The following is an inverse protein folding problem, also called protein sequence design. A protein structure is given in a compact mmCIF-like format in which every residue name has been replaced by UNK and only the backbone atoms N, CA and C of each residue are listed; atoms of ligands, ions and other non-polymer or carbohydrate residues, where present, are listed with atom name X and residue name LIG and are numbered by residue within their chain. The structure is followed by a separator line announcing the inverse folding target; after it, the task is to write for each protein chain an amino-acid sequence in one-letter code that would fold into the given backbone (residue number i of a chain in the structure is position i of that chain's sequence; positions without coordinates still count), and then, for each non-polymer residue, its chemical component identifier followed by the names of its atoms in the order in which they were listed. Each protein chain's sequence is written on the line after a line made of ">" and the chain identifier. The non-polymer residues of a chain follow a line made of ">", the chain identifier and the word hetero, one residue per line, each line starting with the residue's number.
data_IF_176310301845
#
_entry.id   IF_176310301845
#
_cell.length_a   1.000
_cell.length_b   1.000
_cell.length_c   1.000
_cell.angle_alpha   90.00
_cell.angle_beta   90.00
_cell.angle_gamma   90.00
#
_symmetry.space_group_name_H-M   'P 1'
#
loop_
_entity.id
_entity.type
_entity.pdbx_description
1 polymer ?
#
# COMPACT_ATOMS: atom_id res chain seq x y z
N UNK A 1 5.34 36.22 20.85
CA UNK A 1 5.76 34.50 21.26
C UNK A 1 7.01 34.99 22.55
N UNK A 2 6.85 35.03 23.53
CA UNK A 2 7.22 35.13 24.65
C UNK A 2 7.44 33.86 25.25
N UNK A 3 9.15 33.60 25.35
CA UNK A 3 9.81 32.48 26.14
C UNK A 3 9.39 31.07 25.22
N UNK A 4 9.18 30.80 24.29
CA UNK A 4 8.35 29.80 23.23
C UNK A 4 6.87 30.12 23.53
N UNK A 5 6.39 30.71 24.65
CA UNK A 5 4.53 30.44 24.60
C UNK A 5 4.08 31.20 23.54
N UNK A 6 3.31 30.68 23.43
CA UNK A 6 1.67 31.60 22.38
C UNK A 6 0.92 32.42 23.67
N UNK A 7 0.98 33.83 23.39
CA UNK A 7 -0.23 34.83 24.05
C UNK A 7 -0.97 35.17 23.32
N UNK A 8 -2.18 35.23 23.56
CA UNK A 8 -3.35 36.58 22.67
C UNK A 8 -3.48 37.22 23.17
N UNK A 9 -2.86 38.34 22.98
CA UNK A 9 -3.59 39.95 23.46
C UNK A 9 -4.98 39.77 23.61
N UNK A 10 -4.97 40.07 25.09
CA UNK A 10 -6.54 40.11 25.56
C UNK A 10 -7.01 39.56 26.96
N UNK A 11 -7.14 40.37 28.39
CA UNK A 11 -7.76 39.97 29.38
C UNK A 11 -7.63 38.50 29.56
N UNK A 12 -6.38 38.47 31.06
CA UNK A 12 -6.90 36.82 31.13
C UNK A 12 -8.13 35.80 31.73
N UNK A 13 -8.66 35.81 30.89
CA UNK A 13 -9.67 34.82 30.94
C UNK A 13 -9.31 33.41 31.35
N UNK A 14 -8.99 32.42 31.84
CA UNK A 14 -8.64 30.91 31.68
C UNK A 14 -9.02 30.17 30.30
N UNK A 15 -7.93 30.42 29.73
CA UNK A 15 -8.41 30.05 27.96
C UNK A 15 -7.76 28.31 28.47
N UNK A 16 -8.27 27.48 28.70
CA UNK A 16 -8.45 26.09 28.43
C UNK A 16 -7.65 25.78 27.09
N UNK A 17 -6.21 25.75 27.36
CA UNK A 17 -6.01 25.83 26.11
C UNK A 17 -5.68 24.14 25.04
N UNK A 18 -6.26 24.59 24.66
CA UNK A 18 -6.97 22.38 23.36
C UNK A 18 -6.34 22.09 23.00
N UNK A 19 -4.98 21.71 23.04
CA UNK A 19 -4.37 20.79 22.09
C UNK A 19 -4.75 21.13 20.37
N UNK A 20 -4.22 21.64 19.86
CA UNK A 20 -5.01 22.28 18.31
C UNK A 20 -4.06 22.60 17.37
N UNK A 21 -4.11 22.01 16.15
CA UNK A 21 -3.73 22.88 14.56
C UNK A 21 -4.06 24.30 14.91
N UNK A 22 -2.44 25.49 14.92
CA UNK A 22 -3.26 26.95 15.04
C UNK A 22 -2.55 27.27 13.64
N UNK A 23 -2.81 28.23 12.96
CA UNK A 23 -1.81 28.79 11.85
C UNK A 23 -1.89 30.25 13.19
N UNK A 24 -1.00 30.68 12.24
CA UNK A 24 0.09 31.53 12.70
C UNK A 24 0.09 32.66 12.13
N UNK A 25 0.71 34.16 12.04
CA UNK A 25 0.82 35.46 11.39
C UNK A 25 1.89 34.94 10.20
N UNK A 26 2.71 34.04 10.20
CA UNK A 26 3.50 33.70 9.08
C UNK A 26 2.58 33.10 7.84
N UNK A 27 1.70 32.64 8.54
CA UNK A 27 0.38 31.81 7.71
C UNK A 27 0.88 30.34 7.61
N UNK A 28 1.45 29.95 8.32
CA UNK A 28 1.89 28.23 8.36
C UNK A 28 1.18 28.08 9.91
N UNK A 29 0.90 26.50 9.57
CA UNK A 29 0.22 25.98 10.91
C UNK A 29 1.14 25.30 12.16
N UNK A 30 0.42 25.29 13.40
CA UNK A 30 1.69 24.90 14.36
C UNK A 30 0.88 23.88 15.36
N UNK A 31 1.73 22.99 15.81
CA UNK A 31 0.45 22.48 17.03
C UNK A 31 0.91 22.43 18.12
N UNK A 32 0.25 23.57 18.78
CA UNK A 32 -0.56 24.27 20.46
C UNK A 32 -0.02 22.91 20.75
N UNK A 33 0.69 22.70 22.21
CA UNK A 33 0.28 21.05 22.96
C UNK A 33 -0.27 22.07 24.02
N UNK A 34 -0.83 21.03 25.09
CA UNK A 34 -1.80 20.82 26.59
C UNK A 34 -0.95 21.95 27.07
N UNK A 35 -0.02 22.12 27.12
CA UNK A 35 0.80 23.53 27.85
C UNK A 35 0.51 24.85 27.31
N UNK A 36 0.43 25.21 26.50
CA UNK A 36 0.36 26.37 25.21
C UNK A 36 1.63 26.54 24.60
N UNK A 37 2.43 25.70 24.01
CA UNK A 37 3.74 25.41 23.96
C UNK A 37 3.49 24.69 22.07
N UNK A 38 4.36 25.97 21.49
CA UNK A 38 4.47 25.27 20.01
C UNK A 38 5.19 23.72 20.29
N UNK A 39 4.85 22.43 19.94
CA UNK A 39 5.58 21.43 19.40
C UNK A 39 6.62 21.15 18.38
N UNK A 40 7.90 21.37 19.15
CA UNK A 40 9.22 20.94 18.16
C UNK A 40 9.72 19.85 17.90
N UNK A 41 9.60 19.45 16.78
CA UNK A 41 10.18 18.29 16.65
C UNK A 41 11.69 17.91 16.30
N UNK A 42 12.44 16.93 16.35
CA UNK A 42 14.19 17.17 16.42
C UNK A 42 14.38 16.75 14.71
N UNK A 43 13.15 16.65 13.71
CA UNK A 43 13.71 16.77 12.48
C UNK A 43 11.88 16.75 11.95
N UNK A 44 12.32 16.55 10.11
CA UNK A 44 10.88 16.59 9.65
C UNK A 44 10.09 14.96 9.25
N UNK A 45 9.59 14.51 10.09
CA UNK A 45 8.56 13.38 9.70
C UNK A 45 7.32 13.16 10.83
N UNK A 46 6.58 12.13 11.15
CA UNK A 46 5.58 12.14 11.77
C UNK A 46 5.91 11.73 12.69
N UNK A 47 5.16 12.99 13.74
CA UNK A 47 5.01 12.22 15.39
C UNK A 47 3.86 12.72 16.08
N UNK A 48 3.63 11.88 17.10
CA UNK A 48 2.59 11.66 17.78
C UNK A 48 2.67 12.78 18.94
N UNK A 49 1.07 13.76 18.46
CA UNK A 49 0.78 14.78 19.39
C UNK A 49 0.40 14.58 20.72
N UNK A 50 0.48 15.07 21.80
CA UNK A 50 -0.63 15.19 23.29
C UNK A 50 -2.47 14.87 23.12
N UNK A 51 -2.52 15.02 22.09
CA UNK A 51 -3.93 14.69 21.61
C UNK A 51 -4.36 13.47 20.87
N UNK A 52 -3.02 12.32 20.71
CA UNK A 52 -2.94 11.27 20.60
C UNK A 52 -2.96 10.77 19.05
N UNK A 53 -3.06 11.91 18.16
CA UNK A 53 -2.96 11.74 16.49
C UNK A 53 -1.64 12.19 15.92
N UNK A 54 -1.20 11.57 14.82
CA UNK A 54 -0.07 11.90 14.74
C UNK A 54 -0.18 12.81 13.53
N UNK A 55 0.73 14.09 13.03
CA UNK A 55 1.06 14.92 12.35
C UNK A 55 2.33 14.72 11.81
N UNK A 56 2.36 15.56 10.59
CA UNK A 56 3.61 15.61 9.59
C UNK A 56 4.18 16.64 9.77
N UNK A 57 5.23 16.80 10.74
CA UNK A 57 6.28 18.07 11.16
C UNK A 57 6.83 18.00 10.06
N UNK A 58 7.28 19.65 9.61
CA UNK A 58 8.49 20.04 9.14
C UNK A 58 9.81 20.28 10.58
N UNK A 59 10.96 20.04 9.90
CA UNK A 59 11.69 21.13 11.20
C UNK A 59 11.62 22.32 11.42
N UNK A 60 11.28 23.01 11.04
CA UNK A 60 10.98 24.06 11.26
C UNK A 60 9.79 23.95 12.58
N UNK A 61 9.53 23.24 12.93
CA UNK A 61 8.28 23.01 13.75
C UNK A 61 6.90 23.38 12.98
N UNK A 62 6.93 23.17 11.77
CA UNK A 62 5.13 23.85 11.14
C UNK A 62 4.80 21.94 10.74
N UNK A 63 3.51 22.56 10.91
CA UNK A 63 3.02 21.22 10.19
C UNK A 63 2.13 21.30 8.70
N UNK A 64 1.72 19.83 8.43
CA UNK A 64 1.48 19.76 6.66
C UNK A 64 0.57 19.89 7.17
N UNK A 65 -0.64 20.86 6.77
CA UNK A 65 -2.00 21.56 6.79
C UNK A 65 -2.69 20.94 5.44
N UNK A 66 -4.17 19.95 5.65
CA UNK A 66 -4.73 19.71 4.67
C UNK A 66 -6.61 19.74 5.10
N UNK A 67 -6.88 19.78 4.23
CA UNK A 67 -8.57 20.27 4.25
C UNK A 67 -9.24 19.08 3.86
N UNK A 68 -8.55 18.23 3.04
CA UNK A 68 -9.75 17.37 2.51
C UNK A 68 -8.41 15.73 2.42
N UNK A 69 -9.50 14.87 2.69
CA UNK A 69 -8.72 13.53 3.68
C UNK A 69 -8.31 13.26 2.27
N UNK A 70 -7.11 12.02 1.76
CA UNK A 70 -6.34 11.86 1.12
C UNK A 70 -5.07 11.15 1.00
N UNK A 71 -4.30 10.93 -0.17
CA UNK A 71 -2.99 10.82 -0.45
C UNK A 71 -1.82 12.02 -0.93
N UNK A 72 -1.14 12.77 0.06
CA UNK A 72 -0.20 13.45 -0.56
C UNK A 72 1.05 13.12 -0.64
N UNK A 73 2.22 13.51 -0.99
CA UNK A 73 3.47 13.41 -1.66
C UNK A 73 4.16 14.26 -0.66
N UNK A 74 5.09 13.99 0.12
CA UNK A 74 5.84 15.18 0.75
C UNK A 74 7.16 14.68 0.75
N UNK A 75 8.07 15.56 -0.47
CA UNK A 75 9.59 15.07 -0.74
C UNK A 75 9.19 13.49 -2.18
N UNK A 76 10.02 12.36 -1.70
CA UNK A 76 9.84 11.49 -2.24
C UNK A 76 8.59 10.13 -1.70
N UNK A 77 8.17 10.67 -0.72
CA UNK A 77 7.43 9.93 0.35
C UNK A 77 5.70 10.47 0.14
N UNK A 78 4.83 9.20 -0.01
CA UNK A 78 3.58 9.34 -0.03
C UNK A 78 2.64 8.92 1.25
N UNK A 79 1.70 9.99 2.04
CA UNK A 79 1.38 9.91 3.39
C UNK A 79 -0.40 9.61 3.16
N UNK A 80 -0.91 9.07 3.79
CA UNK A 80 -2.55 9.33 3.99
C UNK A 80 -3.01 10.32 4.67
N UNK A 81 -3.81 11.24 4.64
CA UNK A 81 -4.23 12.36 5.37
C UNK A 81 -5.47 12.29 5.76
N UNK A 82 -6.09 12.63 6.65
CA UNK A 82 -7.10 12.98 7.09
C UNK A 82 -7.32 14.57 7.05
N UNK A 83 -9.00 14.75 6.37
CA UNK A 83 -9.16 16.25 6.60
C UNK A 83 -8.72 17.60 8.33
N UNK A 84 -8.53 16.64 8.90
CA UNK A 84 -8.36 17.33 10.06
C UNK A 84 -6.26 16.98 10.23
N UNK A 85 -6.10 17.25 8.85
CA UNK A 85 -4.29 17.34 9.29
C UNK A 85 -3.80 16.23 9.28
N UNK A 86 -4.10 14.98 10.02
CA UNK A 86 -3.82 13.40 10.93
C UNK A 86 -3.17 12.85 9.88
N UNK A 87 -2.09 12.27 9.95
CA UNK A 87 -1.80 11.21 8.82
C UNK A 87 -2.10 9.78 9.62
N UNK A 88 -2.77 8.85 8.30
CA UNK A 88 -2.86 7.36 8.92
C UNK A 88 -2.12 6.62 9.16
N UNK A 89 -1.60 6.50 10.64
CA UNK A 89 -0.16 5.43 10.84
C UNK A 89 0.00 5.58 12.65
N UNK A 90 0.16 4.19 13.10
CA UNK A 90 0.45 3.51 14.44
C UNK A 90 1.67 3.69 14.61
N UNK A 91 2.55 3.80 14.53
CA UNK A 91 3.61 3.70 14.55
C UNK A 91 4.57 2.67 14.18
N UNK A 92 3.74 1.79 13.64
CA UNK A 92 3.87 0.19 13.32
C UNK A 92 3.77 0.35 11.87
N UNK A 93 4.49 -0.94 11.60
CA UNK A 93 4.51 -1.31 9.36
C UNK A 93 2.98 -2.26 9.93
N UNK A 94 1.87 -1.38 8.76
CA UNK A 94 0.28 -2.73 9.22
C UNK A 94 -0.14 -2.59 7.86
N UNK A 95 -1.08 -3.03 7.82
CA UNK A 95 -2.09 -2.72 6.72
C UNK A 95 -3.34 -2.38 7.31
N UNK A 96 -3.45 -1.00 6.39
CA UNK A 96 -4.76 -0.30 7.39
C UNK A 96 -5.94 -0.25 5.61
N UNK A 97 -7.15 -0.82 6.02
CA UNK A 97 -8.19 -0.38 4.91
C UNK A 97 -8.95 0.98 4.92
N UNK A 98 -9.15 1.83 4.05
CA UNK A 98 -9.22 2.98 3.85
C UNK A 98 -9.98 3.12 2.68
N UNK A 99 -11.74 3.62 2.69
CA UNK A 99 -12.10 3.83 1.70
C UNK A 99 -12.27 2.94 0.49
N UNK A 100 -12.74 2.00 0.88
CA UNK A 100 -12.81 0.58 0.32
C UNK A 100 -11.40 0.02 -0.32
N UNK A 101 -9.78 0.64 -0.09
CA UNK A 101 -9.06 0.15 -0.75
C UNK A 101 -7.84 -0.08 0.46
N UNK A 102 -7.07 -0.90 0.17
CA UNK A 102 -6.16 -1.51 0.97
C UNK A 102 -4.62 -0.82 1.02
N UNK A 103 -4.03 -0.25 2.22
CA UNK A 103 -2.62 -0.01 1.69
C UNK A 103 -1.84 -0.73 2.90
N UNK A 104 -0.63 -0.61 2.36
CA UNK A 104 0.51 -0.62 3.88
C UNK A 104 1.29 0.68 4.17
N UNK A 105 0.88 0.78 4.99
CA UNK A 105 1.81 2.15 6.51
C UNK A 105 3.12 1.62 6.88
N UNK A 106 4.25 1.85 6.39
CA UNK A 106 5.07 2.27 6.94
C UNK A 106 5.02 2.21 8.91
N UNK A 107 6.25 1.70 9.68
CA UNK A 107 6.30 2.46 11.02
C UNK A 107 6.47 4.35 11.09
N UNK A 108 7.17 4.32 9.77
CA UNK A 108 7.44 5.83 9.98
C UNK A 108 6.30 6.96 8.89
N UNK A 109 5.09 5.89 8.90
CA UNK A 109 3.99 6.26 8.47
C UNK A 109 3.36 6.49 7.12
N UNK A 110 4.61 6.66 6.30
CA UNK A 110 4.59 6.49 4.62
C UNK A 110 4.04 5.06 3.85
N UNK A 111 3.43 5.08 3.04
CA UNK A 111 3.18 4.60 1.82
C UNK A 111 4.20 3.53 1.47
N UNK A 112 3.68 2.43 1.70
CA UNK A 112 4.74 1.72 0.68
C UNK A 112 4.19 1.26 -0.82
N UNK A 113 5.01 1.44 -1.48
CA UNK A 113 5.06 0.52 -2.69
C UNK A 113 5.59 -0.67 -3.20
N UNK A 114 5.31 -1.34 -4.39
CA UNK A 114 5.93 -2.76 -4.75
C UNK A 114 5.80 -3.99 -4.23
N UNK A 115 6.35 -4.30 -4.09
CA UNK A 115 6.33 -6.30 -3.47
C UNK A 115 6.46 -6.12 -1.93
N UNK A 116 5.60 -6.68 -1.85
CA UNK A 116 5.61 -6.72 0.42
C UNK A 116 5.55 -8.14 0.40
N UNK A 117 6.39 -8.86 1.02
CA UNK A 117 6.63 -10.04 1.26
C UNK A 117 5.88 -10.06 3.18
N UNK A 118 5.59 -11.05 3.33
CA UNK A 118 4.26 -10.78 4.83
C UNK A 118 4.53 -12.36 5.42
N UNK A 119 5.26 -13.34 6.28
CA UNK A 119 5.42 -14.49 6.42
C UNK A 119 5.83 -14.88 4.73
N UNK A 120 4.98 -16.16 4.86
CA UNK A 120 4.62 -16.97 3.72
C UNK A 120 4.55 -16.24 2.11
N UNK A 121 3.52 -14.84 2.57
CA UNK A 121 2.67 -14.35 1.39
C UNK A 121 3.02 -13.87 0.75
N UNK A 122 2.94 -13.05 -0.42
CA UNK A 122 3.34 -12.44 -1.15
C UNK A 122 2.23 -10.97 -1.63
N UNK A 123 2.41 -9.78 -1.69
CA UNK A 123 0.97 -8.74 -1.70
C UNK A 123 2.54 -7.37 -2.74
N UNK A 124 1.26 -6.67 -3.79
CA UNK A 124 2.00 -5.52 -4.40
C UNK A 124 1.01 -4.52 -4.44
N UNK A 125 1.62 -3.18 -3.73
CA UNK A 125 0.98 -2.09 -3.82
C UNK A 125 1.55 -1.41 -4.27
N UNK A 126 0.52 -0.89 -5.44
CA UNK A 126 0.84 -0.52 -6.67
C UNK A 126 1.35 1.46 -6.76
N UNK A 127 2.37 1.19 -7.34
CA UNK A 127 3.39 2.97 -7.75
C UNK A 127 2.03 3.37 -7.83
N UNK A 128 1.05 3.33 -8.60
CA UNK A 128 0.39 4.92 -8.61
C UNK A 128 -0.68 5.06 -7.97
N UNK A 129 -1.50 4.02 -7.40
CA UNK A 129 -2.45 4.55 -6.50
C UNK A 129 -2.51 4.48 -5.04
N UNK A 130 -1.31 3.55 -5.07
CA UNK A 130 -0.16 3.07 -3.32
C UNK A 130 -0.88 1.73 -2.67
N UNK A 131 -1.88 1.36 -3.35
CA UNK A 131 -3.16 0.40 -2.87
C UNK A 131 -3.07 -0.44 -3.39
N UNK A 132 -3.28 -1.78 -2.39
CA UNK A 132 -2.81 -3.60 -2.43
C UNK A 132 -3.72 -3.79 -4.11
N UNK A 133 -3.02 -4.34 -4.76
CA UNK A 133 -3.73 -5.23 -5.57
C UNK A 133 -4.48 -6.57 -5.52
N UNK A 134 -5.71 -6.49 -5.93
CA UNK A 134 -6.40 -7.43 -5.23
C UNK A 134 -7.51 -7.94 -6.42
N UNK A 135 -7.82 -9.62 -6.11
CA UNK A 135 -8.94 -10.16 -7.27
C UNK A 135 -8.32 -10.02 -8.82
N UNK A 136 -7.49 -9.58 -9.06
CA UNK A 136 -7.27 -9.47 -10.35
C UNK A 136 -5.89 -9.98 -10.96
N UNK A 137 -5.30 -10.14 -12.43
CA UNK A 137 -4.35 -10.56 -13.21
C UNK A 137 -3.47 -9.01 -13.15
N UNK A 138 -2.20 -9.18 -13.00
CA UNK A 138 -1.73 -7.43 -13.21
C UNK A 138 -0.12 -7.99 -13.96
N UNK A 139 0.14 -7.08 -14.67
CA UNK A 139 1.64 -7.19 -14.86
C UNK A 139 2.72 -6.70 -13.96
N UNK A 140 3.85 -6.96 -13.88
CA UNK A 140 5.17 -6.36 -13.17
C UNK A 140 6.26 -6.69 -13.14
N UNK A 141 7.37 -5.47 -13.97
CA UNK A 141 8.41 -5.96 -14.26
C UNK A 141 8.21 -7.07 -15.33
N UNK A 142 7.38 -6.99 -16.87
CA UNK A 142 7.16 -7.98 -17.59
C UNK A 142 6.62 -9.08 -17.08
N UNK A 143 5.98 -9.54 -16.27
CA UNK A 143 5.38 -10.77 -15.55
C UNK A 143 4.35 -10.57 -15.17
N UNK A 144 3.51 -11.63 -15.50
CA UNK A 144 1.98 -11.65 -15.26
C UNK A 144 1.55 -12.28 -13.68
N UNK A 145 1.24 -11.75 -12.90
CA UNK A 145 0.64 -12.14 -11.74
C UNK A 145 -0.70 -12.30 -11.56
N UNK A 146 -1.72 -13.43 -10.77
CA UNK A 146 -2.87 -13.14 -10.36
C UNK A 146 -2.48 -13.16 -8.60
N UNK A 147 -3.49 -11.91 -8.29
CA UNK A 147 -3.78 -11.77 -6.93
C UNK A 147 -5.33 -12.27 -6.39
N UNK A 148 -5.11 -12.92 -5.32
CA UNK A 148 -6.40 -13.23 -5.31
C UNK A 148 -7.40 -12.16 -4.21
N UNK A 149 -8.46 -12.59 -3.78
CA UNK A 149 -9.42 -11.45 -3.53
C UNK A 149 -8.58 -10.69 -1.88
N UNK A 150 -7.63 -11.78 -1.22
CA UNK A 150 -7.10 -10.64 -0.35
C UNK A 150 -5.63 -10.49 -0.71
N UNK A 151 -5.46 -10.31 -1.63
CA UNK A 151 -4.13 -9.39 -2.45
C UNK A 151 -2.91 -10.03 -2.13
N UNK A 152 -3.41 -11.70 -1.86
CA UNK A 152 -1.99 -12.75 -1.92
C UNK A 152 -1.78 -13.10 -3.61
N UNK A 153 -0.50 -13.07 -3.79
CA UNK A 153 -0.16 -13.92 -5.46
C UNK A 153 -0.43 -15.13 -5.15
N UNK A 154 -1.22 -15.78 -6.26
CA UNK A 154 -1.22 -16.95 -5.98
C UNK A 154 -0.08 -18.36 -6.68
N UNK A 155 0.60 -19.00 -6.47
CA UNK A 155 1.58 -19.59 -6.93
C UNK A 155 1.84 -21.24 -6.80
N UNK A 156 2.12 -21.64 -8.03
CA UNK A 156 2.09 -23.19 -8.14
C UNK A 156 0.46 -23.53 -8.09
N UNK A 157 -0.27 -22.82 -8.85
CA UNK A 157 -1.78 -23.25 -8.66
C UNK A 157 -2.38 -22.39 -10.56
N UNK A 158 -3.35 -23.80 -10.61
CA UNK A 158 -4.27 -23.37 -11.97
C UNK A 158 -4.81 -22.32 -11.42
N UNK A 159 -4.79 -20.92 -12.54
CA UNK A 159 -6.63 -20.58 -12.35
C UNK A 159 -7.46 -21.05 -13.37
N UNK A 160 -8.73 -21.14 -13.06
CA UNK A 160 -9.81 -21.50 -13.88
C UNK A 160 -10.68 -20.28 -15.04
N UNK A 161 -11.26 -20.66 -16.02
CA UNK A 161 -12.27 -19.89 -16.36
C UNK A 161 -12.96 -20.82 -17.16
N UNK A 162 -14.30 -20.89 -16.85
CA UNK A 162 -15.29 -21.24 -16.60
C UNK A 162 -15.12 -22.70 -16.72
N UNK A 163 -15.14 -23.05 -15.57
CA UNK A 163 -14.70 -24.44 -15.26
C UNK A 163 -13.45 -25.13 -15.91
N UNK A 164 -12.75 -24.69 -16.46
CA UNK A 164 -12.03 -25.47 -17.16
C UNK A 164 -9.89 -24.44 -16.83
N UNK A 165 -9.14 -25.56 -16.55
CA UNK A 165 -7.67 -24.84 -16.35
C UNK A 165 -7.39 -24.02 -17.78
N UNK A 166 -7.04 -22.86 -17.16
CA UNK A 166 -6.50 -21.75 -18.09
C UNK A 166 -5.27 -21.17 -18.11
N UNK A 167 -5.11 -21.21 -16.79
CA UNK A 167 -3.40 -20.40 -16.97
C UNK A 167 -2.73 -21.47 -15.33
N UNK A 168 -1.29 -21.35 -15.35
CA UNK A 168 -0.70 -21.92 -14.10
C UNK A 168 0.17 -20.85 -13.67
N UNK A 169 0.24 -20.49 -12.57
CA UNK A 169 1.51 -19.86 -12.39
C UNK A 169 2.44 -20.24 -11.10
N UNK A 170 3.64 -20.16 -12.02
CA UNK A 170 4.72 -21.41 -11.15
C UNK A 170 5.05 -20.95 -9.76
N UNK A 171 5.97 -21.56 -9.23
CA UNK A 171 6.31 -21.16 -7.57
C UNK A 171 6.86 -19.67 -7.12
N UNK A 172 6.64 -18.89 -8.43
CA UNK A 172 7.14 -17.46 -7.92
C UNK A 172 6.13 -16.98 -8.03
N UNK A 173 5.29 -17.18 -9.07
CA UNK A 173 4.21 -16.70 -8.90
C UNK A 173 3.71 -15.99 -10.39
N UNK A 174 4.72 -16.22 -11.35
CA UNK A 174 4.41 -15.89 -12.61
C UNK A 174 3.81 -16.61 -13.55
N UNK A 175 2.75 -16.25 -14.55
CA UNK A 175 1.51 -16.71 -15.59
C UNK A 175 2.74 -17.38 -16.66
N UNK A 176 2.69 -18.56 -16.31
CA UNK A 176 3.21 -19.64 -17.78
C UNK A 176 2.88 -19.01 -19.37
N UNK A 177 3.53 -18.67 -20.16
CA UNK A 177 3.40 -18.17 -21.46
C UNK A 177 4.38 -18.45 -22.22
N UNK A 178 4.29 -19.03 -23.10
CA UNK A 178 4.90 -19.08 -24.69
C UNK A 178 6.21 -20.09 -24.11
N UNK A 179 5.43 -21.18 -23.03
CA UNK A 179 6.46 -22.45 -22.47
C UNK A 179 5.74 -23.55 -22.44
N UNK A 180 6.16 -24.72 -22.25
CA UNK A 180 6.13 -25.93 -21.69
C UNK A 180 6.67 -26.08 -20.23
N UNK A 181 5.68 -27.02 -19.65
CA UNK A 181 6.49 -27.13 -18.02
C UNK A 181 5.48 -28.22 -17.66
N UNK A 182 6.25 -29.62 -17.03
CA UNK A 182 6.23 -30.26 -16.48
C UNK A 182 5.34 -30.05 -15.20
N UNK A 183 3.57 -30.38 -14.29
CA UNK A 183 2.96 -30.32 -13.74
C UNK A 183 2.46 -31.88 -13.20
N UNK A 184 2.88 -32.14 -11.99
CA UNK A 184 2.42 -33.51 -11.82
C UNK A 184 3.33 -34.64 -12.73
N UNK A 185 2.40 -35.28 -13.26
CA UNK A 185 3.27 -36.95 -14.38
C UNK A 185 2.50 -35.87 -15.55
N UNK A 186 1.82 -34.98 -15.82
CA UNK A 186 1.79 -34.20 -17.29
C UNK A 186 2.73 -33.12 -17.65
N UNK A 187 2.44 -32.96 -18.61
CA UNK A 187 3.26 -31.40 -19.52
C UNK A 187 2.09 -31.31 -20.04
N UNK A 188 2.50 -29.78 -19.99
CA UNK A 188 0.86 -29.14 -20.50
C UNK A 188 2.19 -27.51 -21.58
N UNK A 189 1.46 -27.23 -22.08
CA UNK A 189 1.56 -26.10 -23.02
C UNK A 189 1.09 -24.91 -23.00
N UNK A 190 1.38 -23.61 -22.40
CA UNK A 190 1.23 -22.37 -22.49
C UNK A 190 1.17 -21.71 -24.40
N UNK A 191 0.60 -21.06 -24.68
CA UNK A 191 0.65 -19.90 -25.52
C UNK A 191 1.47 -18.73 -24.89
N UNK A 192 1.31 -17.59 -26.14
CA UNK A 192 1.83 -16.49 -25.43
C UNK A 192 1.42 -15.53 -24.93
N UNK A 193 -0.15 -15.87 -24.75
CA UNK A 193 -0.91 -15.28 -23.72
C UNK A 193 -1.22 -16.26 -22.37
N UNK A 194 -0.56 -17.17 -21.97
CA UNK A 194 -0.47 -17.66 -20.92
C UNK A 194 -1.72 -19.00 -20.83
N UNK A 195 -2.55 -18.85 -22.07
CA UNK A 195 -3.56 -19.90 -22.05
C UNK A 195 -3.20 -21.16 -22.40
N UNK A 196 -3.44 -22.42 -21.79
CA UNK A 196 -3.47 -23.30 -22.06
C UNK A 196 -3.69 -24.29 -22.91
N UNK A 197 -2.99 -24.88 -24.20
CA UNK A 197 -3.24 -25.17 -25.23
C UNK A 197 -3.89 -26.91 -25.13
N UNK A 198 -4.81 -27.40 -25.97
CA UNK A 198 -5.63 -28.36 -25.15
C UNK A 198 -5.55 -28.97 -27.24
N UNK A 199 -4.08 -29.05 -27.93
CA UNK A 199 -4.01 -30.01 -29.13
C UNK A 199 -3.03 -30.61 -29.04
N UNK A 200 -3.06 -31.94 -29.62
CA UNK A 200 -2.16 -32.89 -29.58
C UNK A 200 -0.75 -32.32 -30.11
N UNK A 201 0.30 -32.72 -28.94
CA UNK A 201 1.73 -32.38 -30.10
C UNK A 201 2.89 -33.64 -29.84
N UNK A 202 2.58 -33.74 -31.27
CA UNK A 202 3.96 -35.27 -31.93
C UNK A 202 5.08 -34.19 -30.96
N UNK A 203 5.68 -35.00 -29.95
CA UNK A 203 7.06 -34.97 -29.47
C UNK A 203 8.00 -35.97 -29.13
N UNK A 204 8.98 -35.51 -30.51
CA UNK A 204 9.65 -37.36 -30.74
C UNK A 204 9.26 -38.64 -30.49
N UNK A 205 7.91 -38.68 -31.60
CA UNK A 205 7.26 -39.82 -31.89
C UNK A 205 6.16 -40.20 -30.97
N UNK A 206 6.05 -39.28 -29.84
CA UNK A 206 5.39 -39.69 -28.67
C UNK A 206 3.79 -38.67 -29.03
N UNK A 207 3.01 -39.29 -29.13
CA UNK A 207 1.30 -38.54 -28.62
C UNK A 207 0.92 -38.22 -27.75
N UNK A 208 1.13 -37.01 -26.99
CA UNK A 208 1.23 -36.29 -25.90
C UNK A 208 -1.11 -35.59 -25.82
N UNK A 209 -1.57 -36.55 -25.31
CA UNK A 209 -2.99 -36.11 -25.08
C UNK A 209 -2.69 -35.31 -24.17
N UNK A 210 -3.27 -33.52 -24.42
CA UNK A 210 -2.99 -32.37 -23.51
C UNK A 210 -4.87 -32.63 -23.34
N UNK A 211 -5.57 -33.31 -23.83
CA UNK A 211 -6.82 -33.64 -22.75
C UNK A 211 -6.78 -34.34 -22.34
N UNK A 212 -7.92 -33.58 -20.89
CA UNK A 212 -8.54 -33.99 -20.34
C UNK A 212 -9.48 -32.86 -19.33
N UNK A 213 -10.91 -32.55 -19.99
CA UNK A 213 -11.12 -31.33 -19.18
C UNK A 213 -11.36 -31.80 -17.83
N UNK A 214 -10.57 -31.31 -16.71
CA UNK A 214 -10.85 -31.27 -15.68
C UNK A 214 -12.16 -31.04 -14.96
N UNK A 215 -12.62 -31.76 -14.77
CA UNK A 215 -13.80 -31.37 -13.55
C UNK A 215 -13.54 -30.98 -12.28
#
# INVERSE_FOLDING_TARGET
>A
IYNGAYYVEGTAKDISVSSALTKLDNGKYYYITASGTIFKPSGSGIYKADNGRRYYFYSNGSVEHVTKTGIRKIGKKAYYFNSNSSVKSTGKTHFAKISGKTYRISSKGYLLTGWQKIGKNKYYMSKKSYARIENKTTTVSGHKYWFDKTGKVITSKWKYKNGSRRYYFDKKGRMLTNTSKKIGKYVYFFNKNGVLQRNLISYKGYNWVLSHPLK
#
